data_IF_294126021500
#
_entry.id   IF_294126021500
#
_cell.length_a   1.000
_cell.length_b   1.000
_cell.length_c   1.000
_cell.angle_alpha   90.00
_cell.angle_beta   90.00
_cell.angle_gamma   90.00
#
_symmetry.space_group_name_H-M   'P 1'
#
loop_
_entity.id
_entity.type
_entity.pdbx_description
1 polymer ?
#
# COMPACT_ATOMS: atom_id res chain seq x y z
N UNK A 1 -3.91 -40.72 17.01
CA UNK A 1 -4.99 -40.50 17.95
C UNK A 1 -5.84 -39.97 16.91
N UNK A 2 -7.41 -41.08 16.18
CA UNK A 2 -8.78 -40.63 15.56
C UNK A 2 -8.89 -38.84 16.24
N UNK A 3 -8.63 -37.92 15.83
CA UNK A 3 -9.64 -36.60 15.76
C UNK A 3 -11.10 -36.76 16.02
N UNK A 4 -11.81 -36.65 16.53
CA UNK A 4 -13.19 -36.49 16.74
C UNK A 4 -13.53 -35.51 15.95
N UNK A 5 -14.89 -36.18 15.06
CA UNK A 5 -15.09 -34.91 14.24
C UNK A 5 -16.23 -34.00 14.94
N UNK A 6 -15.87 -32.91 14.92
CA UNK A 6 -16.09 -31.42 15.19
C UNK A 6 -17.68 -30.94 14.41
N UNK A 7 -18.62 -31.42 15.04
CA UNK A 7 -19.70 -30.54 14.15
C UNK A 7 -19.72 -29.49 13.69
N UNK A 8 -20.41 -29.03 12.65
CA UNK A 8 -20.20 -27.92 11.76
C UNK A 8 -21.56 -26.90 12.14
N UNK A 9 -22.90 -27.31 12.69
CA UNK A 9 -23.68 -26.76 12.61
C UNK A 9 -23.78 -25.30 13.84
N UNK A 10 -24.65 -24.52 13.62
CA UNK A 10 -24.83 -23.24 14.43
C UNK A 10 -24.66 -23.72 16.27
N UNK A 11 -24.56 -23.01 16.70
CA UNK A 11 -24.40 -22.54 17.93
C UNK A 11 -25.99 -23.45 18.98
N UNK A 12 -26.91 -22.85 18.25
CA UNK A 12 -28.72 -23.45 18.90
C UNK A 12 -28.35 -24.81 18.51
N UNK A 13 -28.26 -25.43 17.12
CA UNK A 13 -28.27 -26.46 16.76
C UNK A 13 -27.42 -27.46 17.80
N UNK A 14 -26.03 -27.05 17.50
CA UNK A 14 -25.43 -28.28 18.53
C UNK A 14 -25.68 -28.04 20.27
N UNK A 15 -26.28 -27.24 20.67
CA UNK A 15 -26.65 -27.22 22.03
C UNK A 15 -27.95 -28.15 22.23
N UNK A 16 -29.01 -28.14 21.35
CA UNK A 16 -29.78 -28.80 21.01
C UNK A 16 -30.07 -30.35 20.62
N UNK A 17 -28.58 -30.64 19.98
CA UNK A 17 -28.19 -31.87 19.91
C UNK A 17 -29.37 -32.49 18.35
N UNK A 18 -29.30 -31.47 17.62
CA UNK A 18 -30.09 -31.56 16.30
C UNK A 18 -29.07 -31.40 14.88
N UNK A 19 -29.27 -32.16 13.49
CA UNK A 19 -28.69 -31.66 13.02
C UNK A 19 -28.96 -30.12 11.71
N UNK A 20 -27.70 -29.56 11.40
CA UNK A 20 -28.13 -28.28 11.15
C UNK A 20 -28.04 -28.20 9.29
N UNK A 21 -28.76 -27.55 8.80
CA UNK A 21 -28.79 -27.34 7.22
C UNK A 21 -27.65 -26.00 7.03
N UNK A 22 -26.77 -25.73 8.03
CA UNK A 22 -25.66 -24.71 7.91
C UNK A 22 -25.83 -23.35 6.13
N UNK A 23 -27.27 -23.19 6.16
CA UNK A 23 -27.70 -22.38 5.17
C UNK A 23 -27.42 -20.63 5.76
N UNK A 24 -27.13 -20.18 5.17
CA UNK A 24 -26.84 -18.44 5.45
C UNK A 24 -28.13 -17.49 4.78
N UNK A 25 -29.04 -16.65 5.89
CA UNK A 25 -28.15 -16.49 6.91
C UNK A 25 -28.84 -16.34 8.06
N UNK A 26 -30.00 -17.80 8.28
CA UNK A 26 -30.32 -19.02 9.12
C UNK A 26 -30.66 -20.09 8.92
N UNK A 27 -30.58 -20.95 9.79
CA UNK A 27 -30.67 -22.25 9.57
C UNK A 27 -31.74 -22.58 9.69
N UNK A 28 -32.42 -23.27 8.75
CA UNK A 28 -34.16 -23.73 8.66
C UNK A 28 -34.63 -24.62 10.02
N UNK A 29 -33.76 -25.17 10.91
CA UNK A 29 -34.27 -25.53 12.52
C UNK A 29 -34.75 -23.97 13.19
N UNK A 30 -33.73 -23.17 12.93
CA UNK A 30 -33.83 -22.20 14.00
C UNK A 30 -35.12 -21.06 13.22
N UNK A 31 -35.10 -21.02 12.10
CA UNK A 31 -36.49 -20.51 11.72
C UNK A 31 -37.55 -21.23 12.15
N UNK A 32 -37.82 -22.45 12.10
CA UNK A 32 -38.94 -22.82 12.51
C UNK A 32 -39.51 -23.08 14.09
N UNK A 33 -37.90 -22.79 14.56
CA UNK A 33 -38.11 -22.71 16.12
C UNK A 33 -38.18 -21.30 16.56
N UNK A 34 -38.51 -20.15 15.71
CA UNK A 34 -38.62 -18.78 16.15
C UNK A 34 -37.47 -17.89 16.88
N UNK A 35 -36.48 -18.10 16.59
CA UNK A 35 -35.02 -17.92 17.42
C UNK A 35 -34.23 -17.39 16.03
N UNK A 36 -33.63 -16.18 16.94
CA UNK A 36 -32.05 -15.65 15.34
C UNK A 36 -31.38 -16.24 15.38
N UNK A 37 -30.70 -16.97 14.51
CA UNK A 37 -29.47 -18.01 14.54
C UNK A 37 -28.14 -17.46 14.54
N UNK A 38 -27.65 -17.87 15.94
CA UNK A 38 -26.22 -17.37 16.30
C UNK A 38 -24.63 -16.94 15.44
N UNK A 39 -25.07 -17.75 13.46
CA UNK A 39 -24.51 -17.86 13.17
C UNK A 39 -23.49 -19.22 13.65
N UNK A 40 -22.28 -19.17 12.65
CA UNK A 40 -21.54 -20.34 12.86
C UNK A 40 -20.40 -20.16 12.92
N UNK A 41 -19.95 -19.22 13.76
CA UNK A 41 -18.76 -18.85 14.06
C UNK A 41 -18.09 -19.81 15.30
N UNK A 42 -16.50 -20.64 15.09
CA UNK A 42 -16.54 -20.99 16.45
C UNK A 42 -15.56 -20.06 17.14
N UNK A 43 -16.08 -20.10 18.32
CA UNK A 43 -15.14 -19.73 19.24
C UNK A 43 -14.06 -20.56 19.42
N UNK A 44 -12.36 -19.91 18.95
CA UNK A 44 -11.44 -20.85 19.29
C UNK A 44 -11.06 -20.43 20.62
N UNK A 45 -11.00 -21.70 21.73
CA UNK A 45 -10.58 -21.21 23.35
C UNK A 45 -9.38 -22.21 23.23
N UNK A 46 -8.53 -20.93 23.53
CA UNK A 46 -6.70 -21.62 23.84
C UNK A 46 -6.57 -22.05 25.10
N UNK A 47 -6.33 -23.14 24.74
CA UNK A 47 -6.09 -24.04 26.13
C UNK A 47 -4.80 -24.03 26.42
N UNK A 48 -4.00 -23.73 27.50
CA UNK A 48 -2.47 -23.74 27.87
C UNK A 48 -2.07 -25.14 28.74
N UNK A 49 -1.65 -25.51 27.10
CA UNK A 49 -0.76 -26.91 27.80
C UNK A 49 0.03 -26.69 27.88
N UNK A 50 0.93 -25.93 28.65
CA UNK A 50 2.36 -25.95 29.45
C UNK A 50 2.22 -26.50 31.03
N UNK A 51 1.07 -26.59 31.71
CA UNK A 51 0.58 -27.63 32.71
C UNK A 51 1.05 -29.06 32.46
N UNK A 52 0.07 -29.25 31.46
CA UNK A 52 -0.05 -30.91 30.80
C UNK A 52 1.70 -31.54 30.78
N UNK A 53 2.19 -30.30 29.56
CA UNK A 53 3.93 -30.53 29.36
C UNK A 53 4.99 -30.43 30.62
N UNK A 54 4.92 -29.99 31.29
CA UNK A 54 5.68 -29.69 32.63
C UNK A 54 5.54 -31.19 33.38
N UNK A 55 4.40 -32.00 33.35
CA UNK A 55 4.11 -32.95 34.01
C UNK A 55 5.08 -34.27 33.22
N UNK A 56 4.55 -34.22 32.17
CA UNK A 56 4.94 -35.19 30.89
C UNK A 56 6.83 -34.65 30.95
N UNK A 57 7.39 -34.20 31.40
CA UNK A 57 8.73 -34.03 31.11
C UNK A 57 9.04 -34.25 32.81
N UNK A 58 8.69 -34.08 33.82
CA UNK A 58 8.71 -34.41 34.83
C UNK A 58 8.39 -36.03 35.29
N UNK A 59 8.04 -36.66 34.51
CA UNK A 59 8.11 -38.50 34.82
C UNK A 59 8.79 -39.10 33.52
N UNK A 60 9.08 -38.22 33.00
CA UNK A 60 10.47 -38.65 32.37
C UNK A 60 11.90 -38.69 32.62
N UNK A 61 11.91 -37.74 33.27
CA UNK A 61 12.94 -37.55 34.50
C UNK A 61 13.09 -38.61 35.58
N UNK A 62 12.15 -38.92 35.92
CA UNK A 62 12.13 -39.69 37.40
C UNK A 62 12.36 -40.88 37.19
N UNK A 63 12.13 -41.54 36.05
CA UNK A 63 12.45 -42.89 35.55
C UNK A 63 13.98 -43.45 34.88
N UNK A 64 14.52 -42.81 34.99
CA UNK A 64 16.09 -42.28 34.98
C UNK A 64 16.71 -43.31 36.11
N UNK A 65 16.62 -42.86 37.14
CA UNK A 65 17.16 -43.70 38.31
C UNK A 65 17.03 -44.77 38.67
N UNK A 66 18.12 -45.72 38.02
CA UNK A 66 18.28 -46.94 38.68
C UNK A 66 19.13 -48.17 37.53
N UNK A 67 20.13 -48.96 38.18
CA UNK A 67 21.31 -48.41 37.54
C UNK A 67 22.02 -49.62 36.52
N UNK A 68 22.91 -49.31 35.47
CA UNK A 68 23.86 -49.92 35.23
C UNK A 68 23.51 -51.22 34.04
N UNK A 69 23.80 -51.33 32.55
CA UNK A 69 24.84 -52.32 31.72
C UNK A 69 25.62 -51.85 31.09
N UNK A 70 26.54 -52.04 30.78
CA UNK A 70 27.92 -51.92 30.23
C UNK A 70 27.66 -51.39 28.64
N UNK A 71 26.57 -51.66 27.68
CA UNK A 71 26.50 -51.77 26.65
C UNK A 71 26.35 -50.25 25.34
N UNK A 72 26.10 -49.07 26.28
CA UNK A 72 24.96 -47.80 25.89
C UNK A 72 25.91 -46.39 26.31
N UNK A 73 27.15 -47.14 26.27
CA UNK A 73 27.84 -45.71 26.28
C UNK A 73 27.91 -44.89 24.90
N UNK A 74 27.88 -46.03 23.54
CA UNK A 74 28.04 -45.17 22.02
C UNK A 74 26.68 -44.74 22.07
N UNK A 75 25.39 -45.71 22.24
CA UNK A 75 24.17 -45.37 22.35
C UNK A 75 24.07 -43.74 22.55
N UNK A 76 23.98 -43.71 24.29
CA UNK A 76 24.12 -42.47 24.87
C UNK A 76 25.17 -41.46 24.61
N UNK A 77 26.33 -41.34 23.77
CA UNK A 77 27.22 -40.68 22.65
C UNK A 77 26.20 -40.20 21.65
N UNK A 78 25.92 -40.58 20.91
CA UNK A 78 25.05 -40.86 19.70
C UNK A 78 23.38 -40.01 19.94
N UNK A 79 22.76 -40.39 20.87
CA UNK A 79 21.98 -39.42 21.51
C UNK A 79 22.24 -38.12 22.30
N UNK A 80 23.39 -37.78 22.82
CA UNK A 80 23.56 -36.26 23.16
C UNK A 80 24.52 -36.01 22.11
N UNK A 81 25.25 -36.12 21.20
CA UNK A 81 25.55 -35.73 20.00
C UNK A 81 24.48 -35.10 19.09
N UNK A 82 22.99 -36.35 19.00
CA UNK A 82 21.98 -35.44 17.92
C UNK A 82 21.24 -34.54 18.74
N UNK A 83 21.22 -34.95 20.29
CA UNK A 83 20.50 -33.71 21.06
C UNK A 83 21.30 -32.07 20.90
N UNK A 84 22.80 -32.43 20.62
CA UNK A 84 23.41 -31.16 20.74
C UNK A 84 23.31 -30.71 19.28
N UNK A 85 23.03 -31.26 18.09
CA UNK A 85 23.02 -31.05 16.56
C UNK A 85 21.57 -30.72 16.28
N UNK A 86 20.40 -30.92 17.12
CA UNK A 86 19.07 -30.43 17.15
C UNK A 86 19.26 -29.13 17.81
N UNK A 87 19.68 -29.15 18.82
CA UNK A 87 20.01 -27.42 19.54
C UNK A 87 20.73 -26.63 18.63
N UNK A 88 21.80 -27.24 18.26
CA UNK A 88 22.08 -26.26 17.41
C UNK A 88 22.04 -25.81 16.08
N UNK A 89 21.07 -26.51 15.51
CA UNK A 89 19.58 -26.52 14.06
C UNK A 89 18.91 -25.18 14.75
N UNK A 90 18.48 -25.42 15.85
CA UNK A 90 17.24 -24.38 16.45
C UNK A 90 17.80 -23.63 16.79
N UNK A 91 19.26 -22.90 17.19
CA UNK A 91 19.87 -21.77 17.26
C UNK A 91 20.24 -21.19 16.37
N UNK A 92 20.57 -21.90 15.06
CA UNK A 92 20.84 -21.43 13.85
C UNK A 92 19.43 -21.04 13.50
N UNK A 93 18.38 -21.65 13.00
CA UNK A 93 16.69 -21.24 12.56
C UNK A 93 16.90 -19.47 12.85
N UNK A 94 16.55 -19.95 14.65
CA UNK A 94 16.62 -18.56 15.09
C UNK A 94 17.20 -17.46 15.21
N UNK A 95 18.18 -17.67 15.09
CA UNK A 95 19.86 -16.61 14.18
C UNK A 95 19.47 -16.14 12.85
N UNK A 96 19.12 -17.31 12.17
CA UNK A 96 19.26 -16.82 10.41
C UNK A 96 17.26 -15.45 10.56
N UNK A 97 16.08 -16.25 11.63
CA UNK A 97 15.38 -15.71 11.03
C UNK A 97 15.26 -14.10 12.09
N UNK A 98 16.08 -14.30 12.89
CA UNK A 98 16.61 -12.85 13.83
C UNK A 98 17.08 -11.97 12.84
N UNK A 99 18.06 -12.34 12.23
CA UNK A 99 19.22 -11.60 11.22
C UNK A 99 18.33 -11.18 9.93
N UNK A 100 17.71 -12.22 9.47
CA UNK A 100 16.49 -11.55 8.07
C UNK A 100 15.54 -10.66 8.42
N UNK A 101 15.07 -10.78 9.49
CA UNK A 101 14.21 -9.53 10.02
C UNK A 101 14.55 -8.03 10.45
N UNK A 102 15.98 -7.74 11.04
CA UNK A 102 17.09 -6.82 11.01
C UNK A 102 17.14 -6.61 10.18
N UNK A 103 17.78 -7.48 9.06
CA UNK A 103 18.23 -6.75 8.11
C UNK A 103 16.69 -6.25 7.28
N UNK A 104 15.48 -6.43 6.95
CA UNK A 104 14.65 -5.86 6.55
C UNK A 104 14.21 -4.78 7.17
N UNK A 105 14.37 -4.61 8.55
CA UNK A 105 14.24 -3.87 9.21
C UNK A 105 15.15 -2.17 8.92
N UNK A 106 16.12 -2.44 9.15
CA UNK A 106 17.63 -1.71 8.25
C UNK A 106 17.22 -1.19 6.65
N UNK A 107 16.61 -1.83 6.16
CA UNK A 107 16.48 -1.63 4.98
C UNK A 107 15.37 -0.70 4.87
N UNK A 108 14.27 -0.88 5.24
CA UNK A 108 12.84 -0.16 5.84
C UNK A 108 13.48 0.94 6.29
N UNK A 109 13.92 1.23 7.32
CA UNK A 109 14.82 2.08 7.87
C UNK A 109 15.55 3.46 6.88
N UNK A 110 16.39 2.66 6.33
CA UNK A 110 17.00 3.65 5.38
C UNK A 110 16.44 3.46 4.14
N UNK A 111 15.49 3.21 3.37
CA UNK A 111 14.21 3.62 2.34
C UNK A 111 13.50 4.73 3.13
N UNK A 112 13.10 4.71 4.38
CA UNK A 112 12.50 5.73 5.05
C UNK A 112 13.34 6.97 4.81
N UNK A 113 14.25 6.90 5.32
CA UNK A 113 15.23 7.88 5.38
C UNK A 113 15.60 9.10 4.55
N UNK A 114 15.62 8.21 2.87
CA UNK A 114 15.65 7.93 1.51
C UNK A 114 14.53 8.65 1.08
N UNK A 115 13.47 9.05 1.44
CA UNK A 115 12.10 9.15 0.68
C UNK A 115 11.73 10.48 -0.01
N UNK A 116 12.66 11.45 0.61
CA UNK A 116 12.36 13.09 0.02
C UNK A 116 13.09 12.73 -1.01
N UNK A 117 14.32 12.53 -1.41
CA UNK A 117 15.17 12.06 -2.66
C UNK A 117 13.98 11.30 -3.62
N UNK A 118 13.78 10.24 -3.14
CA UNK A 118 12.94 9.21 -4.11
C UNK A 118 11.95 10.15 -4.71
N UNK A 119 11.38 10.61 -4.08
CA UNK A 119 10.36 11.31 -4.28
C UNK A 119 10.57 12.50 -4.73
N UNK A 120 11.78 13.30 -4.99
CA UNK A 120 12.19 14.21 -5.88
C UNK A 120 12.68 13.71 -7.28
N UNK A 121 13.27 12.69 -7.43
CA UNK A 121 13.45 12.10 -8.74
C UNK A 121 12.13 11.06 -9.52
N UNK A 122 11.22 11.02 -8.46
CA UNK A 122 9.62 10.60 -8.78
C UNK A 122 9.31 11.94 -9.92
N UNK A 123 8.98 13.00 -9.11
CA UNK A 123 8.87 14.29 -9.56
C UNK A 123 8.82 15.04 -10.86
N UNK A 124 10.69 14.64 -11.14
CA UNK A 124 11.38 14.93 -12.32
C UNK A 124 11.42 14.20 -13.31
N UNK A 125 10.74 12.58 -13.08
CA UNK A 125 11.15 11.92 -13.70
C UNK A 125 9.30 11.51 -14.53
N UNK A 126 8.31 11.58 -13.66
CA UNK A 126 7.06 11.44 -14.21
C UNK A 126 6.40 13.29 -14.82
N UNK A 127 6.67 14.10 -14.21
CA UNK A 127 6.17 15.27 -14.49
C UNK A 127 7.18 16.13 -14.95
N UNK A 128 8.49 16.10 -16.05
CA UNK A 128 9.52 17.40 -16.03
C UNK A 128 9.14 18.38 -16.77
N UNK A 129 8.19 18.34 -17.08
CA UNK A 129 7.57 19.60 -17.89
C UNK A 129 6.67 20.44 -16.89
N UNK A 130 6.22 20.01 -16.08
CA UNK A 130 5.28 20.60 -15.00
C UNK A 130 5.99 21.02 -13.79
N UNK A 131 7.07 20.03 -13.44
CA UNK A 131 8.46 21.18 -12.74
C UNK A 131 8.98 21.61 -13.15
N UNK A 132 9.88 21.63 -14.29
CA UNK A 132 10.76 22.59 -14.69
C UNK A 132 10.23 23.84 -15.25
N UNK A 133 8.68 24.02 -15.66
CA UNK A 133 8.05 25.04 -15.91
C UNK A 133 7.46 25.89 -14.86
N UNK A 134 7.83 25.60 -13.56
CA UNK A 134 6.99 26.37 -12.18
C UNK A 134 8.76 26.30 -11.36
N UNK A 135 9.69 26.21 -11.54
CA UNK A 135 10.30 25.85 -10.40
C UNK A 135 10.33 27.68 -10.32
N UNK A 136 10.68 28.49 -11.40
CA UNK A 136 10.95 29.81 -11.32
C UNK A 136 9.71 30.36 -10.27
N UNK A 137 8.77 29.62 -9.81
CA UNK A 137 7.18 30.55 -9.07
C UNK A 137 7.55 30.59 -7.89
N UNK A 138 8.42 29.76 -6.93
CA UNK A 138 8.77 30.26 -5.77
C UNK A 138 9.61 31.39 -6.21
N UNK A 139 9.76 32.62 -5.91
CA UNK A 139 10.80 33.66 -5.79
C UNK A 139 11.10 34.08 -4.74
N UNK A 140 10.32 33.50 -3.17
CA UNK A 140 10.21 33.87 -1.85
C UNK A 140 9.90 33.03 -0.72
N UNK A 141 9.41 32.02 -1.24
CA UNK A 141 9.29 30.87 -0.71
C UNK A 141 9.42 29.35 -1.11
N UNK A 142 9.64 28.42 -0.42
CA UNK A 142 10.08 27.16 -0.36
C UNK A 142 9.12 26.58 -1.94
N UNK A 143 9.75 25.66 -2.71
CA UNK A 143 8.66 25.60 -4.13
C UNK A 143 8.17 23.83 -3.55
N UNK A 144 7.51 23.37 -4.32
CA UNK A 144 6.74 22.51 -3.59
C UNK A 144 7.19 21.20 -2.91
N UNK A 145 8.85 20.78 -3.62
CA UNK A 145 9.40 20.10 -3.21
C UNK A 145 10.16 20.25 -1.90
N UNK A 146 10.45 21.26 -2.20
CA UNK A 146 10.96 21.71 -1.20
C UNK A 146 10.44 22.10 0.54
N UNK A 147 9.00 22.49 0.43
CA UNK A 147 7.92 22.29 0.94
C UNK A 147 7.75 20.75 2.11
N UNK A 148 7.33 19.85 0.75
CA UNK A 148 7.51 18.64 1.20
C UNK A 148 8.56 17.98 1.95
N UNK A 149 9.56 17.99 1.51
CA UNK A 149 10.71 17.72 2.46
C UNK A 149 10.94 18.24 3.68
N UNK A 150 11.15 19.46 3.66
CA UNK A 150 11.25 20.39 5.20
C UNK A 150 9.84 19.87 6.38
N UNK A 151 8.57 19.71 5.32
CA UNK A 151 7.59 18.63 6.37
C UNK A 151 7.70 17.40 6.69
N UNK A 152 8.36 16.89 6.14
CA UNK A 152 8.46 15.45 6.25
C UNK A 152 9.92 15.74 7.31
N UNK A 153 10.96 16.24 6.74
CA UNK A 153 12.08 16.41 8.05
C UNK A 153 11.38 16.64 9.67
N UNK A 154 10.43 17.36 9.43
CA UNK A 154 9.77 17.97 10.84
C UNK A 154 9.19 17.06 11.42
N UNK A 155 9.17 15.84 11.26
CA UNK A 155 8.00 14.32 11.77
C UNK A 155 6.57 15.05 12.03
N UNK A 156 6.34 16.23 12.21
CA UNK A 156 4.91 16.72 12.45
C UNK A 156 3.90 16.26 11.33
N UNK A 157 4.02 15.76 10.44
CA UNK A 157 3.09 15.00 9.12
C UNK A 157 3.28 13.64 9.16
N UNK A 158 2.51 12.64 10.55
CA UNK A 158 2.84 11.10 9.95
C UNK A 158 2.32 10.76 8.29
N UNK A 159 1.14 11.66 8.10
CA UNK A 159 0.91 10.99 6.78
C UNK A 159 1.82 11.23 5.50
N UNK A 160 2.65 11.80 5.99
CA UNK A 160 3.46 12.06 4.24
C UNK A 160 4.61 10.94 4.49
N UNK A 161 5.02 10.27 5.52
CA UNK A 161 5.87 9.24 5.11
C UNK A 161 5.20 8.00 4.33
N UNK A 162 3.80 7.82 4.67
CA UNK A 162 3.56 6.99 3.68
C UNK A 162 3.08 6.94 2.83
N UNK A 163 2.71 8.67 2.44
CA UNK A 163 1.88 9.38 1.04
C UNK A 163 3.45 8.90 0.09
N UNK A 164 4.96 9.34 0.56
CA UNK A 164 5.79 9.42 -0.23
C UNK A 164 6.48 8.08 -0.73
N UNK A 165 6.22 7.42 0.11
CA UNK A 165 6.57 5.61 -0.38
C UNK A 165 5.72 5.01 -1.15
N UNK A 166 3.89 5.40 -0.94
CA UNK A 166 3.29 4.72 -1.58
C UNK A 166 4.01 5.77 -3.32
N UNK A 167 3.63 6.26 -3.71
CA UNK A 167 3.71 7.16 -4.83
C UNK A 167 5.40 6.46 -5.28
N UNK A 168 5.77 6.39 -5.15
CA UNK A 168 7.54 6.27 -5.50
C UNK A 168 7.19 4.79 -5.86
N UNK A 169 6.71 4.02 -4.57
CA UNK A 169 6.47 2.83 -4.76
C UNK A 169 5.76 2.13 -6.40
N UNK A 170 4.57 2.97 -6.44
CA UNK A 170 3.84 2.43 -7.19
C UNK A 170 4.44 3.11 -9.16
N UNK A 171 5.09 4.06 -8.60
CA UNK A 171 5.97 4.44 -10.06
C UNK A 171 7.06 3.22 -10.34
N UNK A 172 7.53 3.21 -9.76
CA UNK A 172 9.01 2.03 -9.59
C UNK A 172 8.53 0.55 -9.74
N UNK A 173 7.36 0.29 -9.82
CA UNK A 173 6.42 -0.51 -9.95
C UNK A 173 6.07 -1.24 -11.54
N UNK A 174 6.10 0.07 -12.52
CA UNK A 174 6.17 0.32 -14.41
C UNK A 174 6.78 -0.03 -14.80
N UNK A 175 8.39 -0.11 -13.87
CA UNK A 175 10.00 -0.78 -14.23
C UNK A 175 10.46 -1.83 -13.44
N UNK A 176 9.77 -2.69 -12.67
CA UNK A 176 9.98 -3.30 -12.11
C UNK A 176 9.45 -4.87 -12.68
N UNK A 177 10.54 -6.30 -12.52
CA UNK A 177 9.75 -7.58 -13.15
C UNK A 177 8.53 -7.84 -11.88
N UNK A 178 8.28 -7.49 -10.73
CA UNK A 178 7.82 -7.83 -9.73
C UNK A 178 6.76 -6.89 -9.71
N UNK A 179 6.29 -6.25 -10.70
CA UNK A 179 5.63 -5.05 -10.74
C UNK A 179 3.91 -5.65 -9.57
N UNK A 180 3.33 -6.66 -10.02
CA UNK A 180 2.42 -7.03 -8.71
C UNK A 180 3.11 -7.03 -7.47
N UNK A 181 4.30 -7.32 -7.09
CA UNK A 181 4.08 -7.53 -5.21
C UNK A 181 4.84 -5.82 -5.09
N UNK A 182 5.20 -4.56 -5.86
CA UNK A 182 5.17 -3.31 -5.24
C UNK A 182 3.92 -2.58 -5.62
N UNK A 183 3.31 -3.22 -6.78
CA UNK A 183 1.87 -2.31 -6.67
C UNK A 183 1.03 -2.81 -5.23
N UNK A 184 0.66 -4.21 -5.12
CA UNK A 184 0.51 -4.46 -3.90
C UNK A 184 1.15 -3.94 -2.07
N UNK A 185 2.11 -3.15 -2.27
CA UNK A 185 3.44 -2.91 -1.32
C UNK A 185 2.77 -1.14 -1.05
N UNK A 186 2.64 -0.72 -2.45
CA UNK A 186 2.05 0.82 -2.36
C UNK A 186 0.67 0.82 -1.96
N UNK A 187 -0.39 -0.30 -2.27
CA UNK A 187 -1.84 0.11 -1.89
C UNK A 187 -2.02 -0.38 -0.52
N UNK A 188 -0.89 -0.87 0.15
CA UNK A 188 -0.95 -1.49 1.95
C UNK A 188 -0.37 -0.12 2.42
N UNK A 189 0.55 0.68 1.89
CA UNK A 189 1.24 1.74 2.51
C UNK A 189 0.11 3.25 2.03
N UNK A 190 -0.84 3.20 0.46
CA UNK A 190 -1.98 4.38 0.97
C UNK A 190 -2.75 4.15 1.61
N UNK A 191 -3.26 2.68 1.87
CA UNK A 191 -4.04 2.59 2.90
C UNK A 191 -3.68 3.04 4.46
N UNK A 192 -2.19 3.13 4.64
CA UNK A 192 -2.17 3.50 5.78
C UNK A 192 -2.07 4.87 5.53
N UNK A 193 -1.58 5.97 4.23
CA UNK A 193 -1.50 7.12 4.39
C UNK A 193 -2.88 7.59 4.62
N UNK A 194 -4.05 6.86 4.27
CA UNK A 194 -5.32 7.09 4.05
C UNK A 194 -5.85 7.18 5.73
N UNK A 195 -5.27 6.26 6.44
CA UNK A 195 -5.41 6.44 8.23
C UNK A 195 -4.84 7.23 8.78
N UNK A 196 -3.92 7.67 8.26
CA UNK A 196 -3.12 8.83 9.34
C UNK A 196 -4.23 10.10 8.53
N UNK A 197 -4.20 10.58 7.25
CA UNK A 197 -5.57 11.49 6.48
C UNK A 197 -6.14 11.56 7.31
N UNK A 198 -7.23 10.62 7.43
CA UNK A 198 -8.52 10.81 8.33
C UNK A 198 -8.55 10.69 10.00
N UNK A 199 -7.19 10.35 10.28
CA UNK A 199 -6.85 11.25 11.50
C UNK A 199 -6.83 12.65 11.59
N UNK A 200 -5.88 13.13 11.09
CA UNK A 200 -5.50 14.47 11.22
C UNK A 200 -6.60 15.54 10.53
N UNK A 201 -7.56 14.74 9.93
CA UNK A 201 -8.77 15.45 9.69
C UNK A 201 -9.73 16.02 10.62
N UNK A 202 -9.55 15.33 12.10
CA UNK A 202 -10.25 15.54 13.12
C UNK A 202 -8.99 16.85 14.02
N UNK A 203 -8.13 16.83 13.83
CA UNK A 203 -7.12 17.68 14.12
C UNK A 203 -7.39 18.82 13.93
N UNK A 204 -6.30 20.20 14.42
CA UNK A 204 -6.13 21.07 14.27
C UNK A 204 -5.16 21.47 13.06
N UNK A 205 -5.22 20.38 12.74
CA UNK A 205 -4.33 20.16 11.12
C UNK A 205 -4.87 20.02 9.70
N UNK A 206 -5.95 19.71 10.23
CA UNK A 206 -7.21 19.49 8.60
C UNK A 206 -6.97 20.41 7.46
N UNK A 207 -6.12 21.42 7.80
CA UNK A 207 -6.43 22.80 7.19
C UNK A 207 -4.61 23.36 6.68
N UNK A 208 -3.67 22.43 7.53
CA UNK A 208 -2.13 22.44 7.41
C UNK A 208 -2.03 22.63 5.74
N UNK A 209 -1.08 22.71 5.26
CA UNK A 209 -0.07 23.17 3.81
C UNK A 209 0.11 21.39 3.61
N UNK A 210 0.91 20.78 4.25
CA UNK A 210 1.44 19.56 4.72
C UNK A 210 -0.08 18.44 4.06
N UNK A 211 -1.28 18.79 4.72
CA UNK A 211 -1.97 17.80 4.65
C UNK A 211 -2.87 18.01 3.37
N UNK A 212 -2.46 19.19 2.52
CA UNK A 212 -3.22 19.60 1.61
C UNK A 212 -2.29 19.04 0.13
N UNK A 213 -0.93 19.00 0.66
CA UNK A 213 0.37 18.15 -0.39
C UNK A 213 -0.36 16.91 -0.25
N UNK A 214 -0.44 16.46 0.66
CA UNK A 214 -0.47 14.94 1.09
C UNK A 214 -1.92 14.11 0.38
N UNK A 215 -2.89 15.19 0.52
CA UNK A 215 -3.74 14.96 -0.71
C UNK A 215 -4.08 15.47 -1.73
N UNK A 216 -3.37 15.85 -2.24
CA UNK A 216 -2.88 15.88 -3.82
C UNK A 216 -1.89 15.10 -4.43
N UNK A 217 -1.19 14.43 -3.70
CA UNK A 217 -0.22 13.58 -3.93
C UNK A 217 -0.84 12.25 -4.09
N UNK A 218 -1.83 11.84 -2.72
CA UNK A 218 -2.68 10.96 -2.63
C UNK A 218 -4.24 10.41 -4.28
N UNK A 219 -3.94 11.73 -5.09
CA UNK A 219 -4.71 12.36 -5.89
C UNK A 219 -4.06 11.57 -7.74
N UNK A 220 -2.70 11.77 -7.32
CA UNK A 220 -1.69 11.85 -8.19
C UNK A 220 -1.43 9.88 -8.30
N UNK A 221 -1.87 9.41 -6.45
CA UNK A 221 -1.24 8.06 -6.47
C UNK A 221 -2.62 7.01 -7.41
N UNK A 222 -3.92 7.71 -7.21
CA UNK A 222 -5.11 6.90 -7.86
C UNK A 222 -5.05 7.13 -9.40
N UNK A 223 -4.22 8.37 -9.90
CA UNK A 223 -4.30 8.17 -11.50
C UNK A 223 -3.32 7.18 -11.71
N UNK A 224 -1.88 6.79 -10.99
CA UNK A 224 -1.33 6.03 -11.43
C UNK A 224 -1.61 4.62 -11.40
N UNK A 225 -2.17 4.21 -9.59
CA UNK A 225 -2.49 2.55 -9.53
C UNK A 225 -4.18 2.49 -9.88
N UNK A 226 -4.79 3.00 -10.37
CA UNK A 226 -6.10 2.86 -10.98
C UNK A 226 -6.89 1.65 -10.06
N UNK A 227 -7.18 2.58 -9.39
CA UNK A 227 -7.44 1.50 -7.97
C UNK A 227 -9.08 0.72 -7.86
N UNK A 228 -9.90 2.20 -8.82
CA UNK A 228 -11.05 1.94 -9.08
C UNK A 228 -11.60 2.51 -10.17
N UNK A 229 -12.48 2.50 -11.31
CA UNK A 229 -12.74 3.32 -12.74
C UNK A 229 -12.71 5.10 -12.13
N UNK A 230 -13.17 5.22 -11.44
CA UNK A 230 -13.75 6.17 -10.55
C UNK A 230 -13.19 6.91 -9.55
N UNK A 231 -11.99 6.28 -8.81
CA UNK A 231 -11.29 6.14 -7.28
C UNK A 231 -11.32 7.64 -7.66
N UNK A 232 -10.55 8.68 -8.51
CA UNK A 232 -9.83 9.99 -9.07
C UNK A 232 -11.22 10.79 -8.84
N UNK A 233 -12.34 10.74 -9.46
CA UNK A 233 -13.55 11.67 -9.12
C UNK A 233 -13.79 11.21 -7.63
N UNK A 234 -14.13 10.14 -7.30
CA UNK A 234 -14.42 10.01 -5.81
C UNK A 234 -13.31 10.99 -4.85
N UNK A 235 -12.20 10.89 -4.91
CA UNK A 235 -10.97 11.95 -4.22
C UNK A 235 -10.91 13.41 -4.58
N UNK A 236 -11.53 13.53 -5.92
CA UNK A 236 -11.72 15.65 -6.14
C UNK A 236 -12.78 15.45 -5.47
N UNK A 237 -13.80 14.92 -5.40
CA UNK A 237 -15.49 15.06 -4.62
C UNK A 237 -15.01 15.17 -3.19
N UNK A 238 -14.26 14.26 -2.17
CA UNK A 238 -13.87 14.65 -1.02
C UNK A 238 -13.18 15.71 -0.60
N UNK A 239 -12.20 16.12 -1.73
CA UNK A 239 -11.42 17.46 -1.81
C UNK A 239 -13.05 18.49 -1.57
N UNK A 240 -13.40 18.65 -1.97
CA UNK A 240 -14.24 19.94 -2.58
C UNK A 240 -15.49 19.41 -1.10
N UNK A 241 -15.56 18.49 -0.33
CA UNK A 241 -16.52 18.50 0.88
C UNK A 241 -15.68 18.77 2.04
N UNK A 242 -14.30 18.59 2.11
CA UNK A 242 -13.58 18.79 2.99
C UNK A 242 -13.35 20.71 2.84
N UNK A 243 -13.68 21.23 1.86
CA UNK A 243 -13.85 23.03 1.99
C UNK A 243 -14.79 23.40 2.60
N UNK A 244 -16.18 22.71 2.25
CA UNK A 244 -17.58 22.65 2.40
C UNK A 244 -17.73 23.19 4.50
N UNK A 245 -16.98 22.30 4.89
CA UNK A 245 -17.53 21.76 6.39
C UNK A 245 -17.60 23.56 7.01
N UNK A 246 -18.78 24.09 8.26
CA UNK A 246 -18.47 25.51 8.19
C UNK A 246 -17.63 25.68 9.33
N UNK A 247 -17.35 24.85 9.72
CA UNK A 247 -15.76 24.78 10.89
C UNK A 247 -14.73 24.95 10.41
N UNK A 248 -14.25 24.87 8.81
CA UNK A 248 -12.80 24.70 7.90
C UNK A 248 -13.14 26.38 7.40
N UNK A 249 -14.50 27.08 7.35
CA UNK A 249 -14.61 27.86 5.95
C UNK A 249 -14.00 28.80 6.59
N UNK A 250 -14.27 29.40 8.48
CA UNK A 250 -14.10 30.36 9.10
C UNK A 250 -12.15 31.18 9.22
N UNK A 251 -11.45 29.85 9.01
CA UNK A 251 -9.75 29.96 8.83
C UNK A 251 -9.72 29.84 7.44
N UNK A 252 -9.99 29.59 6.42
CA UNK A 252 -9.34 29.59 4.97
C UNK A 252 -9.66 31.27 4.30
N UNK A 253 -10.94 31.95 4.97
CA UNK A 253 -10.97 33.39 4.29
C UNK A 253 -10.25 34.43 4.75
N UNK A 254 -9.06 33.73 5.79
CA UNK A 254 -8.30 34.99 6.42
C UNK A 254 -6.62 34.94 5.64
N UNK A 255 -6.65 33.95 4.82
CA UNK A 255 -5.39 33.03 3.85
C UNK A 255 -5.22 33.06 2.39
N UNK A 256 -6.14 33.32 1.64
CA UNK A 256 -6.74 33.52 0.20
C UNK A 256 -6.32 35.20 -0.13
N UNK A 257 -4.86 35.21 -0.90
CA UNK A 257 -5.11 36.54 -1.35
C UNK A 257 -5.92 36.78 -2.79
N UNK A 258 -6.82 37.31 -2.77
CA UNK A 258 -7.84 37.93 -3.13
C UNK A 258 -7.56 37.90 -4.53
N UNK A 259 -7.63 37.20 -5.45
CA UNK A 259 -7.69 37.08 -7.31
C UNK A 259 -8.43 38.66 -7.57
N UNK A 260 -7.49 39.39 -7.88
CA UNK A 260 -7.95 40.86 -8.43
C UNK A 260 -8.75 40.74 -9.71
N UNK A 261 -9.98 40.49 -9.73
CA UNK A 261 -10.97 40.31 -10.53
C UNK A 261 -10.70 41.43 -11.99
N UNK A 262 -10.11 40.62 -12.83
CA UNK A 262 -9.99 41.78 -14.14
C UNK A 262 -11.51 42.04 -14.18
N UNK A 263 -11.23 43.69 -14.53
CA UNK A 263 -12.28 44.14 -14.44
C UNK A 263 -12.37 44.07 -16.67
N UNK A 264 -13.66 43.56 -16.92
CA UNK A 264 -14.20 43.51 -18.11
C UNK A 264 -14.21 44.78 -18.95
N UNK A 265 -13.44 45.49 -19.62
CA UNK A 265 -13.75 46.44 -20.40
C UNK A 265 -12.86 45.31 -21.94
N UNK A 266 -13.97 44.71 -22.35
CA UNK A 266 -14.09 44.61 -23.36
C UNK A 266 -15.47 45.36 -24.38
N UNK A 267 -15.26 46.66 -24.79
CA UNK A 267 -16.27 47.25 -26.08
C UNK A 267 -15.55 46.67 -26.84
N UNK A 268 -16.65 46.34 -28.01
CA UNK A 268 -16.60 46.54 -29.65
C UNK A 268 -15.49 45.68 -30.21
N UNK A 269 -15.14 44.21 -30.68
CA UNK A 269 -14.85 44.04 -31.93
C UNK A 269 -15.44 42.95 -32.36
N UNK A 270 -16.39 43.32 -33.63
CA UNK A 270 -17.54 42.85 -34.62
C UNK A 270 -16.61 41.14 -34.89
N UNK A 271 -17.75 40.03 -34.50
CA UNK A 271 -17.67 39.20 -35.28
C UNK A 271 -17.73 39.25 -36.99
N UNK A 272 -16.81 38.75 -37.28
CA UNK A 272 -16.79 38.75 -39.07
C UNK A 272 -17.03 37.17 -38.99
N UNK A 273 -17.86 36.37 -40.11
CA UNK A 273 -18.13 34.77 -40.67
C UNK A 273 -17.09 34.69 -41.77
N UNK A 274 -16.21 33.67 -41.84
CA UNK A 274 -15.10 33.45 -42.30
C UNK A 274 -14.80 32.11 -42.17
N UNK A 275 -15.25 30.84 -42.63
CA UNK A 275 -14.42 29.58 -43.21
C UNK A 275 -14.18 28.61 -42.12
N UNK A 276 -14.70 27.58 -41.93
CA UNK A 276 -14.12 26.71 -41.21
C UNK A 276 -12.89 25.33 -41.57
N UNK A 277 -12.18 25.70 -41.09
CA UNK A 277 -11.19 24.00 -41.20
C UNK A 277 -11.12 23.18 -39.98
N UNK A 278 -11.68 21.66 -40.21
CA UNK A 278 -11.71 20.87 -38.89
C UNK A 278 -10.43 20.02 -39.73
N UNK A 279 -9.39 20.27 -38.67
CA UNK A 279 -8.28 19.42 -38.84
C UNK A 279 -8.47 18.22 -37.74
N UNK A 280 -9.02 17.25 -38.01
CA UNK A 280 -8.48 15.85 -37.51
C UNK A 280 -7.44 15.28 -37.14
N UNK A 281 -6.69 14.97 -36.23
CA UNK A 281 -5.24 13.86 -36.44
C UNK A 281 -5.82 13.29 -35.92
N UNK A 282 -6.15 11.42 -37.01
CA UNK A 282 -6.15 10.41 -36.78
C UNK A 282 -4.63 10.25 -36.77
N UNK A 283 -3.84 9.36 -36.36
CA UNK A 283 -2.83 8.86 -36.20
C UNK A 283 -2.55 7.49 -37.75
N UNK A 284 -1.41 7.61 -38.48
CA UNK A 284 -0.95 5.93 -38.75
C UNK A 284 0.52 5.86 -38.89
N UNK A 285 1.02 4.79 -37.89
CA UNK A 285 1.85 3.89 -38.67
C UNK A 285 0.52 2.25 -39.07
N UNK A 286 1.29 1.64 -39.96
CA UNK A 286 2.42 0.76 -40.42
C UNK A 286 2.80 0.27 -41.28
N UNK A 287 4.26 0.00 -41.24
CA UNK A 287 5.07 -0.79 -42.01
C UNK A 287 3.91 -1.68 -43.20
N UNK A 288 5.18 -1.66 -44.25
CA UNK A 288 5.30 -2.77 -45.50
C UNK A 288 5.16 -1.98 -46.96
N UNK A 289 5.81 -2.03 -47.47
CA UNK A 289 6.91 -3.18 -48.52
C UNK A 289 6.33 -2.91 -49.90
N UNK A 290 7.70 -3.05 -50.36
CA UNK A 290 8.02 -3.63 -52.14
C UNK A 290 7.49 -2.15 -53.04
N UNK A 291 8.24 -1.93 -53.99
CA UNK A 291 9.72 -2.26 -54.67
C UNK A 291 9.14 -1.28 -56.01
N UNK A 292 10.53 -1.27 -56.70
CA UNK A 292 11.16 -1.83 -58.08
C UNK A 292 10.85 -0.28 -58.80
N UNK A 293 11.96 -0.02 -59.28
CA UNK A 293 12.20 1.26 -61.03
C UNK A 293 13.49 1.83 -60.84
N UNK A 294 14.08 2.46 -61.01
CA UNK A 294 14.97 1.72 -62.27
C UNK A 294 15.33 2.80 -63.10
N UNK A 295 16.67 3.52 -63.09
CA UNK A 295 17.50 4.03 -63.93
C UNK A 295 18.77 4.80 -63.88
N UNK A 296 19.81 4.67 -63.47
CA UNK A 296 20.97 4.31 -64.56
C UNK A 296 21.13 6.11 -65.42
N UNK A 297 22.35 6.37 -65.32
CA UNK A 297 23.47 6.92 -65.96
C UNK A 297 24.25 8.16 -65.03
N UNK A 298 25.09 7.85 -64.60
CA UNK A 298 26.60 8.24 -65.41
C UNK A 298 26.85 9.38 -65.41
N UNK A 299 28.10 10.10 -65.59
CA UNK A 299 29.15 10.68 -66.02
C UNK A 299 29.20 12.13 -65.00
N UNK A 300 30.39 12.40 -64.97
CA UNK A 300 31.22 13.67 -64.70
C UNK A 300 31.84 14.24 -64.04
N UNK A 301 33.57 14.44 -63.56
CA UNK A 301 34.20 14.45 -62.66
C UNK A 301 34.77 16.22 -62.60
N UNK A 302 35.63 16.23 -62.14
CA UNK A 302 36.37 17.29 -61.62
C UNK A 302 35.69 18.88 -61.67
N UNK A 303 35.99 19.58 -60.58
CA UNK A 303 37.58 19.97 -60.32
C UNK A 303 37.18 20.39 -58.70
#
# INVERSE_FOLDING_TARGET
MVGVPHSTGCALCRERRIKCDEAIPQCSQCRKYGRPCPGYRRTFRFQDEGPALQRRHQSRSQSRRSPETTTDAAAAAAAVRNNALAMMRQTRSEDSFSSQAQAHLQHQMQLQMQQPHLFASFLHSAFPTLYTSNIFRAHNRPDFLAHVASSYASGEAPYLAATLACLTSIYTAQFSPDSAQHTRHSRQLYAQALTHVAAALHSPAALSAPLLATIMMLAVYEMYARTSPDAFVVHVDGHRQRRRRPRLRARLLHRLPRIPRRNSHLRGARVLPGRGAVAAVCGTDPRRGCAQGGAAGEGGGCV
#
